data_IF_567406317253
#
_entry.id   IF_567406317253
#
_cell.length_a   1.000
_cell.length_b   1.000
_cell.length_c   1.000
_cell.angle_alpha   90.00
_cell.angle_beta   90.00
_cell.angle_gamma   90.00
#
_symmetry.space_group_name_H-M   'P 1'
#
loop_
_entity.id
_entity.type
_entity.pdbx_description
1 polymer ?
#
# COMPACT_ATOMS: atom_id res chain seq x y z
N UNK A 1 -0.69 27.21 -5.25
CA UNK A 1 -0.78 25.42 -5.31
C UNK A 1 0.54 24.68 -5.93
N UNK A 2 0.47 25.01 -7.32
CA UNK A 2 1.51 24.63 -8.13
C UNK A 2 2.82 24.63 -7.79
N UNK A 3 3.53 25.41 -6.88
CA UNK A 3 5.08 25.69 -6.14
C UNK A 3 4.86 24.59 -4.79
N UNK A 4 3.54 24.36 -4.12
CA UNK A 4 3.84 23.85 -2.89
C UNK A 4 3.29 22.03 -3.31
N UNK A 5 3.06 21.75 -4.60
CA UNK A 5 2.92 20.65 -5.33
C UNK A 5 4.33 19.68 -5.56
N UNK A 6 5.03 21.04 -6.59
CA UNK A 6 6.23 20.00 -6.27
C UNK A 6 7.36 19.84 -5.63
N UNK A 7 6.76 20.93 -4.32
CA UNK A 7 7.83 20.64 -3.05
C UNK A 7 7.41 19.24 -2.73
N UNK A 8 5.99 18.48 -2.56
CA UNK A 8 6.08 17.75 -2.10
C UNK A 8 6.48 16.21 -2.55
N UNK A 9 6.58 16.38 -4.09
CA UNK A 9 7.31 15.14 -5.10
C UNK A 9 8.77 15.34 -4.84
N UNK A 10 9.13 16.37 -4.84
CA UNK A 10 10.64 16.52 -4.69
C UNK A 10 10.94 15.82 -3.51
N UNK A 11 10.28 16.06 -2.52
CA UNK A 11 10.54 15.53 -1.24
C UNK A 11 11.01 13.80 -1.07
N UNK A 12 9.54 13.60 -1.74
CA UNK A 12 9.43 11.97 -1.48
C UNK A 12 10.53 11.29 -2.79
N UNK A 13 10.75 11.97 -3.76
CA UNK A 13 12.01 11.29 -4.71
C UNK A 13 13.06 11.41 -3.60
N UNK A 14 13.50 12.73 -2.82
CA UNK A 14 14.71 12.86 -2.15
C UNK A 14 14.81 11.57 -1.25
N UNK A 15 13.48 11.17 -0.46
CA UNK A 15 14.02 10.23 0.12
C UNK A 15 13.65 8.72 -0.17
N UNK A 16 12.84 8.61 -1.13
CA UNK A 16 12.89 6.97 -1.45
C UNK A 16 14.28 6.61 -2.81
N UNK A 17 14.86 8.22 -3.05
CA UNK A 17 16.65 7.97 -3.82
C UNK A 17 17.53 7.90 -2.89
N UNK A 18 17.38 8.37 -1.69
CA UNK A 18 18.29 8.52 -0.78
C UNK A 18 18.10 7.27 0.43
N UNK A 19 17.50 6.34 0.72
CA UNK A 19 16.88 4.98 1.47
C UNK A 19 17.63 3.88 0.07
N UNK A 20 17.71 3.84 -0.96
CA UNK A 20 17.46 2.47 -2.10
C UNK A 20 19.29 2.73 -1.85
N UNK A 21 20.13 4.33 -1.91
CA UNK A 21 21.04 4.53 -1.70
C UNK A 21 21.82 3.81 -0.80
N UNK A 22 21.39 4.31 0.48
CA UNK A 22 21.77 3.76 1.53
C UNK A 22 22.01 2.21 1.68
N UNK A 23 20.87 1.71 1.55
CA UNK A 23 20.51 -0.10 1.01
C UNK A 23 21.83 -0.80 0.78
N UNK A 24 21.96 -0.58 -0.67
CA UNK A 24 22.35 -1.20 -1.13
C UNK A 24 24.62 -0.72 -1.09
N UNK A 25 25.67 -2.36 -1.07
CA UNK A 25 26.51 -1.83 -0.49
C UNK A 25 27.44 -1.84 -1.59
N UNK A 26 28.31 -1.61 -1.74
CA UNK A 26 29.73 -1.79 -3.45
C UNK A 26 29.50 -3.01 -3.39
N UNK A 27 30.15 -3.70 -2.67
CA UNK A 27 30.29 -5.33 -3.07
C UNK A 27 29.22 -5.98 -3.81
N UNK A 28 27.87 -5.55 -2.88
CA UNK A 28 26.31 -5.84 -3.91
C UNK A 28 26.55 -5.31 -5.06
N UNK A 29 26.76 -4.45 -5.52
CA UNK A 29 26.94 -3.52 -6.80
C UNK A 29 28.29 -3.87 -7.40
N UNK A 30 28.89 -4.97 -7.21
CA UNK A 30 29.97 -5.50 -8.08
C UNK A 30 31.41 -4.45 -7.66
N UNK A 31 31.12 -3.49 -6.89
CA UNK A 31 32.15 -2.44 -6.90
C UNK A 31 33.25 -2.41 -6.12
N UNK A 32 34.80 -2.37 -6.17
CA UNK A 32 35.63 -3.11 -5.22
C UNK A 32 35.75 -1.63 -3.88
N UNK A 33 35.71 -2.02 -2.78
CA UNK A 33 36.08 -1.61 -1.79
C UNK A 33 37.22 -0.59 -1.51
N UNK A 34 37.77 0.81 -2.18
CA UNK A 34 38.35 1.16 -1.80
C UNK A 34 38.59 2.27 -0.57
N UNK A 35 39.55 2.26 0.23
CA UNK A 35 40.00 2.82 1.40
C UNK A 35 39.57 2.56 2.66
N UNK A 36 40.39 2.42 3.55
CA UNK A 36 39.57 1.90 5.46
C UNK A 36 38.77 3.07 5.66
N UNK A 37 38.63 4.49 5.33
CA UNK A 37 37.84 5.28 6.35
C UNK A 37 36.26 5.43 5.49
N UNK A 38 35.16 5.02 5.16
CA UNK A 38 34.32 4.82 4.47
C UNK A 38 32.86 5.46 5.64
N UNK A 39 33.19 6.78 5.29
CA UNK A 39 31.89 7.12 6.35
C UNK A 39 30.39 7.25 5.59
N UNK A 40 30.28 6.23 5.02
CA UNK A 40 28.56 6.11 4.85
C UNK A 40 28.26 4.59 4.30
N UNK A 41 27.84 3.71 5.03
CA UNK A 41 27.61 2.18 4.68
C UNK A 41 26.97 1.85 3.34
N UNK A 42 26.06 2.36 2.86
CA UNK A 42 25.62 2.35 1.30
C UNK A 42 26.37 2.81 0.01
N UNK A 43 25.63 2.79 -0.66
CA UNK A 43 26.47 3.40 -2.27
C UNK A 43 27.12 5.23 -2.15
N UNK A 44 28.05 6.05 -2.32
CA UNK A 44 28.43 7.11 -2.43
C UNK A 44 27.29 7.67 -3.81
N UNK A 45 27.45 8.85 -3.70
CA UNK A 45 26.84 9.79 -4.94
C UNK A 45 27.82 9.60 -6.19
N UNK A 46 28.90 9.40 -6.26
CA UNK A 46 30.11 8.81 -7.12
C UNK A 46 29.77 7.37 -8.07
N UNK A 47 29.29 6.95 -6.62
CA UNK A 47 29.90 5.10 -7.34
C UNK A 47 27.92 4.73 -8.18
N UNK A 48 26.98 5.71 -7.55
CA UNK A 48 25.79 5.87 -8.45
C UNK A 48 26.20 6.33 -9.99
N UNK A 49 26.70 7.16 -9.96
CA UNK A 49 26.85 7.96 -11.09
C UNK A 49 27.01 6.92 -12.03
N UNK A 50 28.71 6.60 -11.28
CA UNK A 50 29.62 5.59 -12.20
C UNK A 50 28.83 4.41 -12.77
N UNK A 51 27.85 3.71 -11.47
CA UNK A 51 27.32 2.51 -12.07
C UNK A 51 26.24 3.25 -12.72
N UNK A 52 25.30 3.92 -12.96
CA UNK A 52 24.51 4.63 -14.15
C UNK A 52 24.68 4.78 -15.20
N UNK A 53 26.14 5.47 -15.30
CA UNK A 53 26.66 5.91 -16.68
C UNK A 53 26.03 7.55 -16.52
N UNK A 54 25.99 8.00 -15.83
CA UNK A 54 25.99 9.58 -15.65
C UNK A 54 26.59 10.17 -14.76
N UNK A 55 26.74 11.40 -14.92
CA UNK A 55 27.53 12.48 -14.24
C UNK A 55 27.27 12.53 -12.52
N UNK A 56 28.53 12.74 -11.98
CA UNK A 56 27.82 13.14 -10.22
C UNK A 56 26.63 14.26 -9.82
N UNK A 57 26.94 15.13 -10.85
CA UNK A 57 26.22 16.78 -10.87
C UNK A 57 24.40 15.88 -10.91
N UNK A 58 24.54 15.28 -12.18
CA UNK A 58 23.46 15.13 -12.65
C UNK A 58 22.32 14.06 -11.87
N UNK A 59 23.06 13.04 -11.22
CA UNK A 59 22.74 12.17 -10.01
C UNK A 59 22.16 12.63 -8.69
N UNK A 60 23.10 14.05 -8.59
CA UNK A 60 22.82 14.85 -7.49
C UNK A 60 21.41 15.42 -7.17
N UNK A 61 21.45 16.35 -8.66
CA UNK A 61 19.81 16.90 -8.76
C UNK A 61 18.83 16.06 -8.96
N UNK A 62 19.37 14.61 -9.40
CA UNK A 62 18.08 13.93 -9.09
C UNK A 62 17.59 13.21 -7.75
N UNK A 63 18.15 13.15 -7.02
CA UNK A 63 18.64 12.65 -5.50
C UNK A 63 18.34 13.88 -4.57
N UNK A 64 18.03 15.35 -5.18
CA UNK A 64 17.71 16.15 -4.54
C UNK A 64 15.81 16.34 -4.86
N UNK A 65 15.71 15.48 -5.82
CA UNK A 65 14.11 15.53 -6.10
C UNK A 65 13.66 15.94 -7.18
N UNK A 66 14.39 16.54 -8.33
CA UNK A 66 14.05 16.90 -9.47
C UNK A 66 14.42 15.79 -10.71
N UNK A 67 12.96 15.18 -10.81
CA UNK A 67 12.98 14.05 -11.85
C UNK A 67 12.61 14.36 -13.18
N UNK A 68 11.98 15.87 -13.07
CA UNK A 68 11.64 16.56 -13.97
C UNK A 68 12.58 16.58 -15.49
N UNK A 69 11.98 15.87 -16.72
CA UNK A 69 12.62 15.81 -17.66
C UNK A 69 14.12 14.19 -17.82
N UNK A 70 14.02 13.63 -17.01
CA UNK A 70 14.61 12.62 -17.01
C UNK A 70 14.10 11.18 -18.11
N UNK A 71 14.64 11.46 -19.08
CA UNK A 71 14.47 10.27 -19.37
C UNK A 71 14.13 8.51 -19.36
N UNK A 72 13.37 7.99 -19.91
CA UNK A 72 13.09 6.63 -19.14
C UNK A 72 14.36 5.61 -19.24
N UNK A 73 15.28 5.99 -20.02
CA UNK A 73 16.85 5.52 -20.35
C UNK A 73 17.31 5.97 -18.84
N UNK A 74 17.66 7.18 -18.59
CA UNK A 74 18.07 7.61 -17.43
C UNK A 74 17.54 7.10 -16.22
N UNK A 75 15.70 7.06 -16.16
CA UNK A 75 15.08 5.98 -15.20
C UNK A 75 15.71 4.33 -14.81
N UNK A 76 15.71 4.19 -16.06
CA UNK A 76 16.32 2.78 -16.52
C UNK A 76 17.95 2.05 -15.88
N UNK A 77 18.41 3.06 -16.00
CA UNK A 77 20.10 3.03 -15.72
C UNK A 77 20.00 3.51 -14.04
N UNK A 78 18.95 4.29 -13.93
CA UNK A 78 19.04 4.19 -12.02
C UNK A 78 18.79 3.30 -11.56
N UNK A 79 17.64 2.15 -11.97
CA UNK A 79 17.25 1.30 -11.39
C UNK A 79 17.94 0.27 -11.80
N UNK A 80 18.97 -0.29 -12.35
CA UNK A 80 19.82 -1.26 -12.25
C UNK A 80 20.92 -0.83 -11.48
N UNK A 81 21.40 0.59 -11.55
CA UNK A 81 22.62 0.82 -10.94
C UNK A 81 22.19 0.52 -8.89
N UNK A 82 20.75 1.24 -8.73
CA UNK A 82 20.16 0.81 -7.58
C UNK A 82 19.78 -0.36 -7.07
N UNK A 83 19.91 -1.46 -7.92
CA UNK A 83 19.52 -2.75 -7.66
C UNK A 83 17.48 -2.98 -7.60
N UNK A 84 16.91 -2.22 -8.18
CA UNK A 84 15.60 -1.66 -7.48
C UNK A 84 15.06 -3.25 -8.37
N UNK A 85 13.87 -3.60 -6.98
CA UNK A 85 12.72 -4.54 -7.52
C UNK A 85 11.79 -4.12 -8.24
N UNK A 86 11.17 -4.65 -9.34
CA UNK A 86 10.16 -4.68 -9.76
C UNK A 86 9.11 -3.46 -9.27
N UNK A 87 8.49 -3.17 -8.28
CA UNK A 87 7.75 -2.61 -7.44
C UNK A 87 8.44 -0.78 -7.17
N UNK A 88 9.75 -1.15 -6.73
CA UNK A 88 10.98 0.12 -6.99
C UNK A 88 10.52 0.72 -8.03
N UNK A 89 11.08 0.42 -9.14
CA UNK A 89 11.05 0.59 -10.49
C UNK A 89 9.95 0.97 -10.92
N UNK A 90 8.48 0.85 -10.69
CA UNK A 90 7.62 1.10 -11.26
C UNK A 90 7.11 2.31 -10.41
N UNK A 91 7.49 2.44 -9.27
CA UNK A 91 7.55 3.75 -8.15
C UNK A 91 8.09 5.20 -8.69
N UNK A 92 9.53 4.61 -9.15
CA UNK A 92 10.39 5.44 -9.66
C UNK A 92 10.49 6.42 -10.64
N UNK A 93 9.30 5.41 -11.86
CA UNK A 93 8.20 5.86 -12.83
C UNK A 93 7.31 6.71 -13.23
N UNK A 94 6.64 5.92 -11.68
CA UNK A 94 5.18 6.82 -11.18
C UNK A 94 5.86 8.42 -10.70
N UNK A 95 6.69 8.51 -9.88
CA UNK A 95 7.61 9.39 -9.54
C UNK A 95 7.86 10.75 -10.20
N UNK A 96 8.57 10.14 -11.55
CA UNK A 96 9.38 10.72 -12.49
C UNK A 96 7.84 11.29 -13.81
N UNK A 97 7.12 10.99 -13.74
CA UNK A 97 5.38 11.08 -14.73
C UNK A 97 4.93 12.02 -13.64
N UNK A 98 4.95 11.76 -12.02
CA UNK A 98 4.23 13.17 -11.40
C UNK A 98 5.04 14.30 -11.14
N UNK A 99 6.16 14.33 -11.56
CA UNK A 99 7.43 15.54 -11.36
C UNK A 99 7.19 16.50 -12.81
N UNK A 100 6.26 16.03 -13.74
CA UNK A 100 6.53 16.37 -15.18
C UNK A 100 5.02 16.81 -14.83
N UNK A 101 5.18 18.64 -15.44
CA UNK A 101 4.19 19.34 -15.59
C UNK A 101 2.72 19.10 -16.78
N UNK A 102 2.82 18.24 -17.78
CA UNK A 102 2.32 17.69 -18.38
C UNK A 102 1.81 16.24 -18.34
N UNK A 103 2.05 15.55 -17.31
CA UNK A 103 1.78 13.93 -17.13
C UNK A 103 0.42 14.18 -16.26
N UNK A 104 -0.48 13.72 -16.70
CA UNK A 104 -2.01 12.86 -16.50
C UNK A 104 -2.10 13.91 -15.06
N UNK A 105 -3.62 14.35 -15.56
CA UNK A 105 -4.25 15.44 -14.09
C UNK A 105 -4.73 13.68 -13.45
N UNK A 106 -4.43 14.18 -12.25
CA UNK A 106 -4.84 13.75 -11.20
C UNK A 106 -5.59 12.93 -11.02
N UNK A 107 -5.87 11.42 -11.58
CA UNK A 107 -7.64 10.69 -11.05
C UNK A 107 -7.97 10.80 -10.05
N UNK A 108 -8.99 11.99 -9.61
CA UNK A 108 -9.71 12.10 -8.41
C UNK A 108 -10.60 10.88 -7.97
N UNK A 109 -9.35 10.05 -7.21
CA UNK A 109 -10.26 8.74 -6.63
C UNK A 109 -11.31 8.51 -6.69
N UNK A 110 -12.41 7.89 -7.59
CA UNK A 110 -14.11 8.09 -7.46
C UNK A 110 -14.54 7.58 -5.74
N UNK A 111 -15.03 7.97 -5.01
CA UNK A 111 -15.63 8.16 -4.01
C UNK A 111 -16.63 7.21 -4.09
N UNK A 112 -17.20 7.14 -5.19
CA UNK A 112 -18.43 6.45 -5.68
C UNK A 112 -18.44 5.46 -6.40
N UNK A 113 -19.18 3.71 -5.68
CA UNK A 113 -18.91 3.08 -6.55
C UNK A 113 -19.87 2.65 -7.40
N UNK A 114 -19.62 2.59 -8.87
CA UNK A 114 -21.22 2.55 -9.85
C UNK A 114 -22.19 1.74 -9.33
N UNK A 115 -23.18 1.53 -9.91
CA UNK A 115 -24.42 0.54 -9.25
C UNK A 115 -23.93 -0.72 -10.11
N UNK A 116 -23.41 -0.84 -10.84
CA UNK A 116 -23.23 -2.65 -11.65
C UNK A 116 -22.32 -2.72 -11.17
N UNK A 117 -21.45 -2.37 -10.69
CA UNK A 117 -20.27 -3.23 -9.35
C UNK A 117 -20.89 -3.48 -8.01
N UNK A 118 -21.86 -2.33 -7.87
CA UNK A 118 -22.51 -2.72 -6.35
C UNK A 118 -23.29 -4.21 -6.94
N UNK A 119 -24.22 -4.59 -8.12
CA UNK A 119 -25.18 -5.41 -8.42
C UNK A 119 -23.89 -6.81 -8.59
N UNK A 120 -22.40 -6.72 -8.95
CA UNK A 120 -21.73 -7.77 -9.38
C UNK A 120 -21.22 -8.31 -7.81
N UNK A 121 -20.69 -7.22 -6.64
CA UNK A 121 -21.02 -7.46 -5.43
C UNK A 121 -22.18 -8.48 -4.58
N UNK A 122 -23.04 -8.05 -5.30
CA UNK A 122 -24.35 -8.53 -4.65
C UNK A 122 -24.28 -10.27 -5.33
N UNK A 123 -24.01 -10.17 -6.39
CA UNK A 123 -24.07 -11.46 -6.86
C UNK A 123 -22.97 -12.71 -6.68
N UNK A 124 -22.18 -12.20 -5.75
CA UNK A 124 -20.71 -13.19 -5.42
C UNK A 124 -21.46 -13.22 -4.07
N UNK A 125 -22.76 -14.59 -3.45
CA UNK A 125 -22.98 -14.64 -2.54
C UNK A 125 -22.05 -15.59 -1.97
N UNK A 126 -21.24 -16.25 -2.54
CA UNK A 126 -20.43 -17.45 -1.49
C UNK A 126 -18.78 -17.11 -1.72
N UNK A 127 -18.77 -15.79 -2.37
CA UNK A 127 -17.19 -15.51 -2.26
C UNK A 127 -17.05 -14.20 -1.32
N UNK A 128 -16.34 -13.92 -0.42
CA UNK A 128 -16.36 -12.29 0.49
C UNK A 128 -15.50 -11.63 -0.81
N UNK A 129 -16.48 -10.01 -0.62
CA UNK A 129 -15.64 -8.92 -1.56
C UNK A 129 -15.97 -7.67 -1.04
N UNK A 130 -15.03 -7.00 -1.42
CA UNK A 130 -15.34 -5.45 -1.30
C UNK A 130 -14.36 -4.72 -1.95
N UNK A 131 -15.29 -3.62 -2.41
CA UNK A 131 -14.33 -2.40 -3.18
C UNK A 131 -13.71 -1.33 -1.95
N UNK A 132 -12.44 -1.18 -2.71
CA UNK A 132 -11.85 0.25 -1.65
C UNK A 132 -11.23 0.88 -2.32
N UNK A 133 -11.00 1.92 -2.16
CA UNK A 133 -9.64 3.24 -2.68
C UNK A 133 -7.98 2.99 -2.43
N UNK A 134 -7.61 4.07 -3.37
CA UNK A 134 -6.00 4.13 -2.73
C UNK A 134 -5.68 4.12 -1.42
N UNK A 135 -6.49 4.97 -0.44
CA UNK A 135 -6.40 4.87 0.90
C UNK A 135 -6.67 4.19 1.77
N UNK A 136 -6.99 2.87 1.55
CA UNK A 136 -7.95 1.61 2.14
C UNK A 136 -9.20 1.99 2.85
N UNK A 137 -10.37 2.88 2.38
CA UNK A 137 -11.01 3.33 2.51
C UNK A 137 -12.12 2.73 2.04
N UNK A 138 -13.13 1.62 2.69
CA UNK A 138 -14.37 0.28 2.28
C UNK A 138 -14.95 1.36 1.75
N UNK A 139 -15.21 0.98 0.31
CA UNK A 139 -16.75 1.74 -0.16
C UNK A 139 -17.59 0.84 -0.56
N UNK A 140 -17.89 -0.28 -0.51
CA UNK A 140 -18.51 -1.35 -0.32
C UNK A 140 -18.34 -2.69 -0.06
N UNK A 141 -19.15 -3.29 0.77
CA UNK A 141 -19.09 -5.03 0.19
C UNK A 141 -20.45 -5.56 0.56
N UNK A 142 -20.15 -6.99 -0.46
CA UNK A 142 -21.29 -7.48 -0.32
C UNK A 142 -21.43 -8.25 1.62
N UNK A 143 -22.39 -9.08 1.39
CA UNK A 143 -22.93 -9.76 2.78
C UNK A 143 -21.76 -10.36 3.64
N UNK A 144 -21.45 -11.13 2.96
CA UNK A 144 -20.23 -11.81 3.09
C UNK A 144 -18.87 -11.43 3.60
N UNK A 145 -18.32 -10.24 2.76
CA UNK A 145 -17.81 -9.61 2.79
C UNK A 145 -17.80 -8.74 3.99
N UNK A 146 -18.66 -8.60 4.69
CA UNK A 146 -19.16 -7.19 5.49
C UNK A 146 -18.79 -8.41 6.70
N UNK A 147 -19.89 -9.47 6.51
CA UNK A 147 -19.37 -10.26 7.80
C UNK A 147 -17.80 -11.04 8.07
N UNK A 148 -17.55 -11.45 7.14
CA UNK A 148 -15.61 -12.04 7.45
C UNK A 148 -15.12 -10.71 8.11
N UNK A 149 -15.51 -9.20 7.72
CA UNK A 149 -14.63 -8.20 8.12
C UNK A 149 -15.40 -7.31 9.25
N UNK A 150 -16.46 -8.03 10.13
CA UNK A 150 -17.15 -7.87 10.66
C UNK A 150 -16.00 -6.86 12.08
N UNK A 151 -15.40 -7.31 12.71
CA UNK A 151 -14.49 -6.68 13.65
C UNK A 151 -13.94 -5.27 13.17
N UNK A 152 -13.59 -5.05 12.30
CA UNK A 152 -13.35 -4.06 11.36
C UNK A 152 -14.40 -3.38 10.97
N UNK A 153 -15.61 -3.91 10.86
CA UNK A 153 -17.08 -3.01 10.08
C UNK A 153 -17.26 -1.99 11.49
N UNK A 154 -17.34 -3.35 12.32
CA UNK A 154 -18.21 -3.03 13.97
C UNK A 154 -17.23 -2.26 14.75
N UNK A 155 -15.85 -1.80 14.37
CA UNK A 155 -14.81 -1.33 15.07
C UNK A 155 -15.50 -0.10 15.95
N UNK A 156 -15.56 -0.04 17.10
CA UNK A 156 -15.65 1.47 17.60
C UNK A 156 -14.87 2.60 17.54
N UNK A 157 -13.82 2.56 16.12
CA UNK A 157 -13.47 3.61 15.94
C UNK A 157 -13.84 4.23 14.99
N UNK A 158 -14.82 3.85 14.17
CA UNK A 158 -15.79 4.48 13.03
C UNK A 158 -17.38 4.96 13.62
N UNK A 159 -17.28 4.76 14.64
CA UNK A 159 -18.84 4.80 15.61
C UNK A 159 -18.68 6.59 15.37
N UNK A 160 -17.66 7.45 15.49
CA UNK A 160 -18.01 8.55 14.77
C UNK A 160 -16.84 9.32 13.85
N UNK A 161 -15.97 8.56 13.44
CA UNK A 161 -15.46 8.59 11.96
C UNK A 161 -15.91 8.20 10.84
N UNK A 162 -14.93 9.20 10.23
CA UNK A 162 -15.43 8.87 8.48
C UNK A 162 -15.67 7.32 8.12
N UNK A 163 -15.25 7.56 6.39
CA UNK A 163 -15.40 5.76 6.13
C UNK A 163 -14.84 4.89 6.84
N UNK A 164 -15.00 3.55 6.91
CA UNK A 164 -14.62 2.50 7.40
C UNK A 164 -13.13 2.33 6.44
N UNK A 165 -12.01 2.22 7.35
CA UNK A 165 -10.76 1.95 6.39
C UNK A 165 -9.89 1.68 7.54
N UNK A 166 -9.20 0.53 6.64
CA UNK A 166 -8.66 -0.71 6.80
C UNK A 166 -7.06 -0.67 7.57
N UNK A 167 -6.37 0.82 6.29
CA UNK A 167 -5.37 1.21 7.37
C UNK A 167 -5.45 1.61 8.93
N UNK A 168 -6.58 2.33 8.73
CA UNK A 168 -6.97 3.06 10.59
C UNK A 168 -7.23 2.20 11.28
N UNK A 169 -8.02 0.73 11.30
CA UNK A 169 -7.65 -0.28 11.80
C UNK A 169 -6.88 -0.78 12.11
N UNK A 170 -5.80 -1.46 11.45
CA UNK A 170 -5.02 -2.04 11.11
C UNK A 170 -3.99 -1.33 12.25
N UNK A 171 -3.32 0.46 12.40
CA UNK A 171 -2.50 1.05 13.13
C UNK A 171 -3.32 1.60 14.22
N UNK A 172 -4.41 1.80 14.68
CA UNK A 172 -5.18 2.52 15.55
C UNK A 172 -5.77 1.52 16.28
N UNK A 173 -6.74 0.51 15.92
CA UNK A 173 -7.39 -0.19 16.21
C UNK A 173 -6.81 -1.32 17.29
N UNK A 174 -6.63 -1.35 18.59
CA UNK A 174 -6.05 -2.51 19.58
C UNK A 174 -6.72 -4.00 18.94
N UNK A 175 -7.91 -4.21 18.05
CA UNK A 175 -8.34 -5.68 18.40
C UNK A 175 -7.67 -6.06 16.44
N UNK A 176 -6.87 -5.10 15.88
CA UNK A 176 -6.29 -5.38 14.93
C UNK A 176 -5.63 -6.67 14.84
N UNK A 177 -4.59 -6.63 16.31
CA UNK A 177 -3.59 -7.56 16.54
C UNK A 177 -3.88 -8.61 16.81
N UNK A 178 -5.15 -8.97 16.75
CA UNK A 178 -5.88 -10.25 17.70
C UNK A 178 -6.97 -10.35 16.04
N UNK A 179 -7.29 -10.02 15.18
CA UNK A 179 -7.65 -9.82 14.07
C UNK A 179 -6.88 -10.37 12.63
N UNK A 180 -5.86 -9.49 13.13
CA UNK A 180 -4.72 -10.11 11.84
C UNK A 180 -3.27 -11.37 12.18
N UNK A 181 -3.36 -12.24 12.14
CA UNK A 181 -2.53 -13.54 12.37
C UNK A 181 -1.32 -13.04 12.09
N UNK A 182 -1.04 -12.72 10.95
CA UNK A 182 0.19 -12.00 10.15
C UNK A 182 0.18 -10.55 10.26
N UNK A 183 0.11 -10.22 11.44
CA UNK A 183 -0.10 -8.65 11.77
C UNK A 183 1.40 -7.16 11.49
N UNK A 184 2.31 -8.23 11.66
CA UNK A 184 3.54 -7.05 10.96
C UNK A 184 3.83 -7.13 9.95
N UNK A 185 3.64 -8.41 8.78
CA UNK A 185 3.85 -8.25 7.66
C UNK A 185 2.58 -7.68 6.97
N UNK A 186 0.98 -8.03 7.64
CA UNK A 186 0.24 -7.04 7.09
C UNK A 186 0.65 -5.43 7.20
N UNK A 187 0.45 -5.13 8.48
CA UNK A 187 1.10 -3.42 8.42
C UNK A 187 2.14 -2.96 7.33
N UNK A 188 3.72 -4.25 6.86
CA UNK A 188 4.26 -3.75 6.60
C UNK A 188 3.68 -3.69 4.77
N UNK A 189 2.97 -4.44 4.42
CA UNK A 189 2.23 -4.35 2.98
C UNK A 189 1.62 -2.93 2.91
N UNK A 190 0.38 -2.78 4.33
CA UNK A 190 -0.25 -1.33 3.84
C UNK A 190 0.64 -0.42 3.51
N UNK A 191 1.33 -0.38 4.60
CA UNK A 191 2.46 1.08 4.58
C UNK A 191 3.50 1.41 2.93
N UNK A 192 4.02 -0.25 2.73
CA UNK A 192 4.25 -0.21 1.46
C UNK A 192 3.17 0.22 0.34
N UNK A 193 2.29 -0.16 0.31
CA UNK A 193 1.24 0.20 -0.87
C UNK A 193 0.73 1.61 -0.84
N UNK A 194 0.64 2.03 0.62
CA UNK A 194 0.12 3.76 0.98
C UNK A 194 1.38 4.41 0.27
N UNK A 195 2.77 4.27 0.42
CA UNK A 195 3.65 4.62 -0.42
C UNK A 195 3.54 4.54 -2.12
N UNK A 196 3.38 3.63 -2.34
CA UNK A 196 3.13 3.62 -4.00
C UNK A 196 1.75 4.63 -4.27
N UNK A 197 0.81 4.37 -3.39
CA UNK A 197 -0.17 5.71 -3.68
C UNK A 197 0.74 7.29 -3.46
N UNK A 198 1.07 7.48 -2.66
CA UNK A 198 2.11 9.02 -2.58
C UNK A 198 2.49 8.99 -3.82
N UNK A 199 3.31 7.95 -4.19
CA UNK A 199 4.14 8.75 -5.21
C UNK A 199 3.19 8.65 -6.70
N UNK A 200 2.19 8.04 -6.88
CA UNK A 200 1.31 7.94 -7.94
C UNK A 200 0.40 9.24 -8.11
N UNK A 201 -0.21 9.78 -6.37
CA UNK A 201 -1.13 10.70 -6.26
C UNK A 201 -0.68 11.41 -5.25
N UNK A 202 0.19 12.63 -5.69
CA UNK A 202 1.01 13.43 -4.63
C UNK A 202 0.15 14.66 -3.98
N UNK A 203 -0.53 14.79 -4.64
CA UNK A 203 -1.57 15.88 -4.66
C UNK A 203 -2.84 15.61 -3.88
N UNK A 204 -2.75 14.22 -3.44
CA UNK A 204 -4.65 13.86 -3.35
C UNK A 204 -3.99 14.22 -1.36
N UNK A 205 -4.74 15.33 -0.96
CA UNK A 205 -5.05 15.89 0.26
C UNK A 205 -5.64 14.66 1.42
N UNK A 206 -6.59 13.93 1.35
CA UNK A 206 -7.07 12.87 1.68
C UNK A 206 -6.23 12.13 2.49
N UNK A 207 -5.17 11.60 1.39
CA UNK A 207 -4.32 10.28 1.67
C UNK A 207 -2.79 11.19 2.09
N UNK A 208 -2.64 12.58 1.95
CA UNK A 208 -1.84 13.13 2.55
C UNK A 208 -1.97 12.96 4.19
N UNK A 209 -3.33 13.37 4.54
CA UNK A 209 -4.02 13.73 5.64
C UNK A 209 -4.11 12.20 6.87
N UNK A 210 -3.92 11.14 6.02
CA UNK A 210 -4.08 9.98 6.62
C UNK A 210 -2.73 9.42 7.09
N UNK A 211 -1.82 9.97 6.06
CA UNK A 211 -0.44 9.37 6.19
C UNK A 211 -0.04 10.09 7.57
N UNK A 212 -0.60 11.23 7.40
CA UNK A 212 -0.14 12.23 8.57
C UNK A 212 -0.75 11.72 10.49
N UNK A 213 -2.09 11.69 9.64
CA UNK A 213 -2.90 10.97 10.91
C UNK A 213 -2.13 9.62 11.37
N UNK A 214 -1.45 8.91 10.49
CA UNK A 214 -1.17 7.35 10.88
C UNK A 214 0.64 7.49 11.53
N UNK A 215 0.92 8.33 10.83
CA UNK A 215 2.35 8.88 11.58
C UNK A 215 2.26 9.40 13.04
N UNK A 216 1.26 10.47 13.32
CA UNK A 216 1.04 10.73 14.46
C UNK A 216 0.41 9.79 15.54
N UNK A 217 -0.12 9.15 15.19
CA UNK A 217 -0.64 8.34 16.35
C UNK A 217 -0.39 6.88 16.39
N UNK A 218 0.47 6.69 15.75
CA UNK A 218 0.94 4.95 15.35
C UNK A 218 2.82 5.00 15.01
N UNK A 219 3.29 4.90 16.33
CA UNK A 219 4.76 4.57 15.91
C UNK A 219 5.34 3.61 15.61
N UNK A 220 4.23 2.32 15.71
CA UNK A 220 4.61 1.47 14.73
C UNK A 220 4.12 1.68 12.64
N UNK A 221 3.53 2.46 13.07
CA UNK A 221 3.13 3.11 11.28
C UNK A 221 4.74 4.35 11.08
N UNK A 222 5.18 5.21 12.04
CA UNK A 222 5.85 5.69 11.87
C UNK A 222 7.17 5.42 11.71
N UNK A 223 7.95 3.95 12.41
CA UNK A 223 8.80 3.43 12.05
C UNK A 223 8.82 2.61 10.37
N UNK A 224 7.77 2.06 10.08
CA UNK A 224 7.65 1.31 9.11
C UNK A 224 7.66 2.52 7.63
N UNK A 225 7.26 3.16 7.93
CA UNK A 225 6.92 4.83 6.84
C UNK A 225 8.43 5.24 7.11
N UNK A 226 9.55 5.04 7.94
CA UNK A 226 10.48 6.08 7.82
C UNK A 226 11.25 4.86 6.89
N UNK A 227 11.09 3.92 6.61
CA UNK A 227 12.44 2.90 6.06
C UNK A 227 11.70 3.17 4.10
N UNK A 228 10.80 3.95 3.77
CA UNK A 228 10.45 3.83 2.64
C UNK A 228 10.59 2.69 1.90
N UNK A 229 9.77 1.56 2.16
CA UNK A 229 9.84 0.55 1.71
C UNK A 229 8.30 0.59 0.51
N UNK A 230 9.03 0.06 -0.46
CA UNK A 230 7.90 -0.11 -1.72
C UNK A 230 7.71 -1.22 -2.57
N UNK A 231 5.97 -2.48 -2.21
CA UNK A 231 5.87 -3.27 -2.70
C UNK A 231 4.25 -3.36 -3.40
N UNK A 232 4.38 -4.55 -4.07
CA UNK A 232 3.40 -4.84 -4.42
C UNK A 232 2.34 -5.59 -4.05
N UNK A 233 1.01 -4.94 -4.03
CA UNK A 233 0.18 -5.71 -3.13
C UNK A 233 -0.58 -5.77 -4.33
N UNK A 234 -0.75 -7.30 -5.05
CA UNK A 234 -1.96 -7.34 -5.67
C UNK A 234 -2.56 -9.13 -5.87
N UNK A 235 -1.51 -9.74 -5.25
CA UNK A 235 -2.58 -11.22 -4.66
C UNK A 235 -1.68 -11.83 -3.18
N UNK A 236 -2.23 -12.49 -2.92
CA UNK A 236 -1.49 -13.44 -2.01
C UNK A 236 -2.47 -14.10 -1.15
N UNK A 237 -1.99 -14.49 0.60
CA UNK A 237 -3.07 -15.63 1.75
C UNK A 237 -3.10 -14.67 2.39
N UNK A 238 -4.30 -14.78 2.94
CA UNK A 238 -4.43 -13.30 4.20
C UNK A 238 -4.71 -14.11 5.16
N UNK A 239 -4.04 -14.09 5.96
CA UNK A 239 -4.38 -14.68 7.62
C UNK A 239 -4.70 -13.76 8.31
N UNK A 240 -6.26 -14.41 8.76
CA UNK A 240 -7.26 -13.44 10.00
C UNK A 240 -7.57 -14.61 11.02
N UNK A 241 -7.91 -14.30 12.05
CA UNK A 241 -8.21 -14.64 13.07
C UNK A 241 -10.21 -14.18 13.51
N UNK A 242 -11.29 -15.18 12.78
CA UNK A 242 -12.48 -14.46 12.91
C UNK A 242 -13.37 -15.29 14.13
N UNK A 243 -14.13 -14.11 15.09
CA UNK A 243 -13.97 -14.42 16.25
C UNK A 243 -15.43 -15.45 16.32
N UNK A 244 -16.16 -15.94 15.08
CA UNK A 244 -17.25 -16.63 14.69
C UNK A 244 -16.34 -18.10 14.26
N UNK A 245 -15.42 -17.74 13.14
CA UNK A 245 -15.25 -19.17 12.70
C UNK A 245 -13.56 -19.66 12.70
N UNK A 246 -13.01 -18.69 13.82
CA UNK A 246 -11.68 -19.23 14.02
C UNK A 246 -10.34 -18.73 13.23
N UNK A 247 -9.43 -19.61 12.80
CA UNK A 247 -8.31 -19.24 11.98
C UNK A 247 -8.57 -19.42 10.52
N UNK A 248 -8.20 -18.31 9.58
CA UNK A 248 -8.26 -18.71 8.26
C UNK A 248 -6.98 -18.31 7.39
N UNK A 249 -7.34 -18.59 6.45
CA UNK A 249 -6.11 -18.60 5.65
C UNK A 249 -6.78 -18.32 4.04
N UNK A 250 -7.04 -16.95 3.92
CA UNK A 250 -7.71 -17.05 2.30
C UNK A 250 -7.04 -16.42 1.45
N UNK A 251 -6.58 -17.28 0.18
CA UNK A 251 -6.30 -16.85 -0.85
C UNK A 251 -7.24 -15.98 -1.22
N UNK A 252 -6.65 -14.42 -2.06
CA UNK A 252 -6.99 -12.97 -2.34
C UNK A 252 -6.04 -12.80 -3.67
N UNK A 253 -7.29 -11.84 -4.21
CA UNK A 253 -7.07 -11.39 -5.37
C UNK A 253 -7.03 -9.96 -5.27
N UNK A 254 -7.07 -8.83 -6.01
CA UNK A 254 -7.35 -7.64 -5.86
C UNK A 254 -6.99 -6.97 -7.30
N UNK A 255 -8.16 -6.72 -7.58
CA UNK A 255 -8.57 -5.79 -9.36
C UNK A 255 -8.64 -4.54 -9.36
N UNK A 256 -7.80 -3.97 -9.82
CA UNK A 256 -8.19 -2.45 -10.73
C UNK A 256 -9.69 -2.79 -11.57
N UNK A 257 -10.38 -1.18 -10.98
CA UNK A 257 -11.55 -0.96 -11.81
C UNK A 257 -11.24 0.13 -12.97
N UNK A 258 -11.22 -0.46 -14.01
CA UNK A 258 -10.52 0.32 -15.38
C UNK A 258 -11.42 1.75 -15.62
N UNK A 259 -12.76 1.34 -15.29
CA UNK A 259 -13.71 2.62 -15.28
C UNK A 259 -13.90 3.27 -14.47
N UNK A 260 -13.26 2.88 -13.31
CA UNK A 260 -12.96 4.10 -11.99
C UNK A 260 -11.36 3.54 -11.38
N UNK A 261 -10.72 4.78 -12.10
CA UNK A 261 -9.12 4.38 -11.72
C UNK A 261 -9.21 5.16 -10.14
N UNK A 262 -8.29 3.94 -9.46
CA UNK A 262 -7.93 4.38 -7.91
C UNK A 262 -9.02 2.90 -7.27
N UNK A 263 -9.90 2.54 -7.35
CA UNK A 263 -10.34 1.75 -7.20
C UNK A 263 -10.02 0.28 -7.23
N UNK A 264 -10.51 -0.46 -6.31
CA UNK A 264 -9.99 -2.37 -6.13
C UNK A 264 -10.99 -2.92 -5.93
N UNK A 265 -11.50 -3.76 -6.28
CA UNK A 265 -12.10 -4.72 -5.99
C UNK A 265 -11.20 -5.91 -5.53
N UNK A 266 -11.29 -6.05 -4.07
CA UNK A 266 -10.70 -7.85 -3.11
C UNK A 266 -12.19 -8.77 -3.08
N UNK A 267 -11.55 -9.90 -3.49
CA UNK A 267 -12.34 -10.80 -2.94
C UNK A 267 -11.69 -12.24 -2.50
N UNK A 268 -12.37 -13.11 -2.24
CA UNK A 268 -11.34 -14.15 -1.36
C UNK A 268 -12.01 -15.51 -2.04
N UNK A 269 -10.93 -16.57 -2.69
CA UNK A 269 -11.39 -18.06 -3.29
C UNK A 269 -10.84 -18.70 -2.49
N UNK A 270 -10.75 -19.51 -1.47
CA UNK A 270 -10.17 -20.40 -1.19
C UNK A 270 -10.83 -21.39 -1.74
N UNK A 271 -9.59 -22.60 -2.41
CA UNK A 271 -10.06 -23.76 -2.44
C UNK A 271 -11.31 -24.72 -2.19
N UNK A 272 -11.68 -25.42 -3.55
CA UNK A 272 -13.46 -25.73 -2.84
C UNK A 272 -13.52 -27.01 -1.77
N UNK A 273 -12.41 -27.76 -1.72
CA UNK A 273 -12.53 -28.94 -0.43
C UNK A 273 -12.02 -28.18 1.17
N UNK A 274 -11.02 -26.79 0.85
CA UNK A 274 -10.41 -26.28 2.24
C UNK A 274 -11.34 -26.16 3.31
N UNK A 275 -10.62 -25.95 4.49
CA UNK A 275 -11.63 -25.87 6.27
C UNK A 275 -11.84 -24.43 5.99
N UNK A 276 -10.92 -23.28 4.85
CA UNK A 276 -11.14 -21.68 4.86
C UNK A 276 -12.63 -21.76 3.82
N UNK A 277 -13.04 -22.78 2.97
CA UNK A 277 -14.60 -22.89 2.39
C UNK A 277 -16.03 -22.78 3.42
N UNK A 278 -15.10 -24.12 4.05
CA UNK A 278 -16.05 -24.49 4.89
C UNK A 278 -16.63 -23.57 6.34
N UNK A 279 -15.41 -23.02 6.66
CA UNK A 279 -15.81 -21.50 7.67
C UNK A 279 -16.29 -20.70 6.84
N UNK A 280 -16.17 -20.16 5.59
CA UNK A 280 -16.79 -18.99 4.84
C UNK A 280 -18.66 -19.30 4.72
N UNK A 281 -18.65 -21.21 4.49
CA UNK A 281 -19.89 -21.13 4.27
C UNK A 281 -21.07 -21.28 5.97
N UNK A 282 -20.18 -21.55 7.16
CA UNK A 282 -20.62 -21.25 8.34
C UNK A 282 -20.74 -19.94 8.25
N UNK A 283 -19.85 -19.05 8.35
CA UNK A 283 -20.00 -17.68 7.93
C UNK A 283 -21.45 -16.99 7.17
N UNK A 284 -21.57 -17.22 5.71
CA UNK A 284 -22.34 -17.07 5.06
C UNK A 284 -23.87 -17.73 5.44
N UNK A 285 -24.53 -18.87 6.26
CA UNK A 285 -25.23 -19.35 6.89
C UNK A 285 -25.52 -18.25 8.10
N UNK A 286 -24.55 -17.94 8.81
CA UNK A 286 -24.67 -16.76 9.97
C UNK A 286 -25.16 -15.47 9.68
N UNK A 287 -24.74 -14.93 8.38
CA UNK A 287 -25.21 -13.55 8.69
C UNK A 287 -26.00 -13.74 7.71
N UNK A 288 -26.47 -14.53 6.99
CA UNK A 288 -28.14 -14.32 6.40
C UNK A 288 -29.10 -14.91 7.45
N UNK A 289 -28.98 -15.25 8.86
CA UNK A 289 -29.43 -15.94 9.85
C UNK A 289 -29.93 -14.62 10.83
N UNK A 290 -29.21 -13.17 10.90
CA UNK A 290 -29.21 -12.52 11.76
C UNK A 290 -29.59 -12.51 13.41
N UNK A 291 -28.26 -13.29 13.84
CA UNK A 291 -28.18 -13.78 15.41
C UNK A 291 -27.34 -12.49 16.00
N UNK A 292 -27.36 -11.53 16.55
CA UNK A 292 -26.62 -10.65 17.33
C UNK A 292 -25.92 -11.63 18.35
N UNK A 293 -24.25 -11.57 18.01
CA UNK A 293 -23.51 -12.16 19.22
C UNK A 293 -23.92 -11.72 20.69
N UNK A 294 -24.30 -12.14 22.03
CA UNK A 294 -24.10 -12.06 22.98
C UNK A 294 -22.86 -12.33 23.00
N UNK A 295 -22.58 -10.41 23.80
CA UNK A 295 -21.67 -10.37 24.52
C UNK A 295 -21.69 -11.28 25.87
N UNK A 296 -20.30 -12.05 25.73
CA UNK A 296 -19.76 -12.69 26.61
C UNK A 296 -19.12 -11.63 27.98
N UNK A 297 -20.24 -11.48 28.65
CA UNK A 297 -19.96 -10.68 30.27
C UNK A 297 -21.42 -11.10 31.11
N UNK A 298 -21.58 -12.09 31.81
CA UNK A 298 -22.39 -12.30 33.16
C UNK A 298 -21.60 -13.53 33.49
#
# INVERSE_FOLDING_TARGET
MADRDKKSVAAEVREFLSTRRARITPEQAGLPVYGGNRRVAGLRREEVALLAGMSVDYYVRLERGNLSGASDSVLESLAHALQLDEAERTHLYDLAHAATPSGRRPTATASRVRPTILRLLDSMADVPAYVRNARFDILAANTLGRALYAPLFDSPLFAQRGPINSARFMFLDPASKDFWVDWDKGADDAVAFLRNETGRAPHDKALTDLIGELTTKSDDFARRWARHDVKFHRSGVKNLHHPLVGDLALPYEAMELPADPGLRLNFYTPEPDSPAREALGLLASWANTGTVVPTAND
#
